data_IF_364197336464
#
_entry.id   IF_364197336464
#
_cell.length_a   1.000
_cell.length_b   1.000
_cell.length_c   1.000
_cell.angle_alpha   90.00
_cell.angle_beta   90.00
_cell.angle_gamma   90.00
#
_symmetry.space_group_name_H-M   'P 1'
#
loop_
_entity.id
_entity.type
_entity.pdbx_description
1 polymer ?
#
# COMPACT_ATOMS: atom_id res chain seq x y z
N UNK A 1 17.90 -23.57 18.00
CA UNK A 1 17.59 -22.29 18.56
C UNK A 1 16.76 -21.86 17.52
N UNK A 2 15.52 -20.78 18.29
CA UNK A 2 14.99 -19.79 17.73
C UNK A 2 15.45 -18.59 16.81
N UNK A 3 15.15 -18.60 15.86
CA UNK A 3 16.01 -17.44 14.74
C UNK A 3 15.54 -16.00 15.43
N UNK A 4 16.69 -14.87 15.70
CA UNK A 4 16.02 -13.67 16.28
C UNK A 4 15.99 -13.27 15.05
N UNK A 5 14.68 -12.15 15.02
CA UNK A 5 14.45 -10.77 14.44
C UNK A 5 14.42 -9.49 15.00
N UNK A 6 15.23 -8.59 14.09
CA UNK A 6 15.04 -7.20 14.46
C UNK A 6 13.61 -6.30 13.89
N UNK A 7 12.97 -5.69 14.59
CA UNK A 7 11.78 -4.61 13.70
C UNK A 7 12.09 -3.36 13.93
N UNK A 8 12.39 -2.24 13.02
CA UNK A 8 13.08 -1.10 13.61
C UNK A 8 11.49 -0.03 12.87
N UNK A 9 11.25 0.48 13.72
CA UNK A 9 10.52 1.77 13.48
C UNK A 9 8.88 1.26 12.57
N UNK A 10 8.30 2.16 12.02
CA UNK A 10 7.26 1.54 11.33
C UNK A 10 5.88 2.00 12.04
N UNK A 11 4.91 1.87 11.26
CA UNK A 11 3.36 1.92 11.91
C UNK A 11 2.63 0.53 12.65
N UNK A 12 1.43 0.87 12.40
CA UNK A 12 0.35 -0.21 13.29
C UNK A 12 1.02 -2.13 12.69
N UNK A 13 0.96 -1.97 11.91
CA UNK A 13 1.59 -2.86 10.50
C UNK A 13 2.48 -3.94 11.42
N UNK A 14 3.55 -3.07 11.73
CA UNK A 14 5.08 -3.47 12.43
C UNK A 14 4.84 -4.18 13.29
N UNK A 15 3.77 -3.50 14.30
CA UNK A 15 3.40 -3.80 15.96
C UNK A 15 2.52 -5.67 15.22
N UNK A 16 1.53 -5.75 14.46
CA UNK A 16 0.87 -7.06 14.01
C UNK A 16 2.28 -7.80 13.24
N UNK A 17 3.02 -7.45 12.42
CA UNK A 17 3.91 -8.41 11.82
C UNK A 17 5.25 -8.87 12.98
N UNK A 18 5.43 -8.12 14.15
CA UNK A 18 6.18 -8.63 15.14
C UNK A 18 4.93 -9.73 16.05
N UNK A 19 3.66 -9.72 16.36
CA UNK A 19 3.13 -10.50 16.84
C UNK A 19 3.03 -11.87 15.77
N UNK A 20 2.87 -11.48 14.84
CA UNK A 20 2.87 -13.08 13.95
C UNK A 20 4.04 -13.63 14.08
N UNK A 21 5.35 -12.70 14.00
CA UNK A 21 6.60 -13.23 14.31
C UNK A 21 6.94 -14.02 15.44
N UNK A 22 6.38 -13.33 16.48
CA UNK A 22 6.16 -14.58 18.25
C UNK A 22 5.30 -16.06 17.89
N UNK A 23 4.31 -15.39 17.41
CA UNK A 23 3.48 -16.65 17.22
C UNK A 23 4.03 -17.79 16.17
N UNK A 24 4.46 -17.38 15.36
CA UNK A 24 5.50 -18.56 14.71
C UNK A 24 6.73 -19.09 15.72
N UNK A 25 6.75 -18.47 16.66
CA UNK A 25 8.10 -19.08 17.61
C UNK A 25 9.52 -18.35 17.25
N UNK A 26 9.45 -17.63 16.79
CA UNK A 26 10.69 -16.53 16.42
C UNK A 26 10.95 -15.68 17.83
N UNK A 27 12.45 -15.11 18.15
CA UNK A 27 12.65 -14.17 19.28
C UNK A 27 12.91 -13.29 18.36
N UNK A 28 11.63 -12.14 18.86
CA UNK A 28 11.73 -10.76 18.48
C UNK A 28 11.66 -10.01 19.15
N UNK A 29 12.61 -8.79 18.68
CA UNK A 29 12.87 -7.77 19.17
C UNK A 29 12.60 -6.13 18.52
N UNK A 30 12.15 -5.34 19.17
CA UNK A 30 11.50 -4.02 18.61
C UNK A 30 12.36 -2.75 19.41
N UNK A 31 12.57 -1.82 17.87
CA UNK A 31 13.44 -0.43 18.65
C UNK A 31 11.94 0.24 17.51
N UNK A 32 11.13 1.76 18.20
CA UNK A 32 10.31 2.30 17.77
C UNK A 32 8.83 1.54 16.87
N UNK A 33 8.73 0.19 17.15
CA UNK A 33 7.32 -0.34 16.95
C UNK A 33 6.68 0.21 17.82
N UNK A 34 5.08 0.84 17.07
CA UNK A 34 4.25 1.06 18.13
C UNK A 34 3.59 0.15 19.02
N UNK A 35 3.59 0.06 20.38
CA UNK A 35 3.04 -0.86 21.49
C UNK A 35 3.72 -2.43 21.91
N UNK A 36 4.88 -2.05 20.89
CA UNK A 36 5.96 -3.45 21.30
C UNK A 36 7.26 -2.66 22.38
N UNK A 37 7.94 -4.04 22.89
CA UNK A 37 8.80 -3.32 23.97
C UNK A 37 9.79 -2.68 23.16
N UNK A 38 10.40 -2.07 23.66
CA UNK A 38 11.52 -1.26 23.41
C UNK A 38 12.69 -2.06 23.25
N UNK A 39 13.63 -2.48 22.86
CA UNK A 39 15.19 -3.48 23.06
C UNK A 39 16.40 -2.49 21.97
N UNK A 40 17.24 -2.18 22.57
CA UNK A 40 18.26 -1.48 21.91
C UNK A 40 18.97 -2.02 20.70
N UNK A 41 19.34 -1.83 19.60
CA UNK A 41 19.71 -2.38 17.96
C UNK A 41 20.67 -2.72 19.00
N UNK A 42 20.54 -4.24 18.34
CA UNK A 42 21.67 -5.32 18.46
C UNK A 42 21.71 -6.24 17.22
N UNK A 43 22.67 -6.88 17.11
CA UNK A 43 22.69 -7.88 15.66
C UNK A 43 21.84 -9.31 15.78
N UNK A 44 20.98 -9.36 14.88
CA UNK A 44 19.90 -10.59 14.77
C UNK A 44 20.36 -11.04 13.49
N UNK A 45 19.57 -12.11 13.18
CA UNK A 45 19.50 -13.24 12.32
C UNK A 45 18.94 -12.73 10.79
N UNK A 46 17.92 -11.73 10.77
CA UNK A 46 17.59 -10.65 9.91
C UNK A 46 17.08 -9.48 10.60
N UNK A 47 16.72 -8.82 9.73
CA UNK A 47 15.95 -7.07 10.26
C UNK A 47 14.70 -7.05 9.29
N UNK A 48 13.78 -6.12 10.08
CA UNK A 48 12.19 -6.13 9.15
C UNK A 48 12.33 -4.28 9.43
N UNK A 49 12.53 -3.81 8.49
CA UNK A 49 12.16 -2.60 8.14
C UNK A 49 10.48 -2.19 7.69
N UNK A 50 10.28 -0.90 7.86
CA UNK A 50 9.07 -0.37 7.57
C UNK A 50 8.78 -0.26 5.99
N UNK A 51 7.46 -0.11 5.44
CA UNK A 51 7.10 -0.28 4.48
C UNK A 51 6.42 1.27 3.82
N UNK A 52 6.99 2.32 3.31
CA UNK A 52 8.35 2.42 2.94
C UNK A 52 9.14 2.00 3.69
N UNK A 53 10.47 2.16 3.94
CA UNK A 53 11.62 2.01 4.70
C UNK A 53 11.55 3.15 5.67
N UNK A 54 11.79 4.56 4.62
CA UNK A 54 12.42 5.63 4.88
C UNK A 54 11.14 6.28 4.68
N UNK A 55 11.46 7.75 5.82
CA UNK A 55 10.62 8.57 5.77
C UNK A 55 11.45 10.03 4.86
N UNK A 56 12.10 10.54 3.80
CA UNK A 56 13.23 11.39 3.73
C UNK A 56 14.58 10.29 4.27
N UNK A 57 15.52 11.30 5.52
CA UNK A 57 16.52 10.57 5.63
C UNK A 57 16.48 9.69 6.71
N UNK A 58 15.28 9.93 7.95
CA UNK A 58 15.12 8.67 8.58
C UNK A 58 14.10 7.44 8.37
N UNK A 59 14.12 6.52 9.28
CA UNK A 59 13.30 5.52 9.29
C UNK A 59 11.70 6.14 9.33
N UNK A 60 11.08 5.10 8.84
CA UNK A 60 9.56 5.53 8.92
C UNK A 60 8.69 4.99 10.05
N UNK A 61 8.21 6.04 11.19
CA UNK A 61 7.64 6.13 11.90
C UNK A 61 7.67 7.00 12.93
N UNK A 62 6.67 7.18 14.08
CA UNK A 62 6.71 8.51 15.22
C UNK A 62 8.02 8.27 15.87
N UNK A 63 7.73 7.32 16.68
CA UNK A 63 9.33 6.68 17.11
C UNK A 63 10.39 5.75 16.70
N UNK A 64 10.32 5.82 15.05
CA UNK A 64 11.48 5.71 14.72
C UNK A 64 13.35 6.07 14.89
N UNK A 65 13.70 4.31 14.93
CA UNK A 65 15.26 5.17 15.21
C UNK A 65 15.91 5.78 14.44
N UNK A 66 16.90 6.10 14.38
CA UNK A 66 17.77 7.49 12.95
C UNK A 66 18.36 5.46 12.34
N UNK A 67 18.45 6.09 11.04
CA UNK A 67 18.96 4.96 10.35
C UNK A 67 20.31 4.00 10.25
N UNK A 68 20.68 4.42 11.06
CA UNK A 68 22.49 3.95 11.74
C UNK A 68 22.00 2.78 12.87
N UNK A 69 20.79 2.85 12.48
CA UNK A 69 20.10 1.96 14.12
C UNK A 69 19.60 0.02 13.02
N UNK A 70 19.99 0.42 11.81
CA UNK A 70 20.00 -0.73 11.01
C UNK A 70 21.46 -1.31 11.14
N UNK A 71 22.66 -0.46 10.49
CA UNK A 71 23.70 -1.70 10.96
C UNK A 71 24.01 -2.20 11.95
N UNK A 72 23.34 -1.47 13.27
CA UNK A 72 23.78 -1.86 14.45
C UNK A 72 23.05 -3.75 14.49
N UNK A 73 22.23 -3.52 14.04
CA UNK A 73 21.42 -4.62 13.81
C UNK A 73 21.75 -5.71 13.15
N UNK A 74 22.82 -5.93 11.85
CA UNK A 74 23.53 -5.91 10.90
C UNK A 74 24.66 -6.98 11.25
N UNK A 75 25.19 -8.09 10.88
CA UNK A 75 26.14 -8.91 10.75
C UNK A 75 25.99 -9.60 9.55
N UNK A 76 27.45 -9.87 8.68
CA UNK A 76 27.67 -10.40 7.79
C UNK A 76 26.57 -11.99 7.28
N UNK A 77 26.07 -11.07 6.09
CA UNK A 77 24.56 -12.41 5.76
C UNK A 77 23.41 -12.05 6.69
N UNK A 78 23.15 -11.04 6.99
CA UNK A 78 21.89 -10.41 8.32
C UNK A 78 20.81 -10.07 6.73
N UNK A 79 19.90 -10.58 6.43
CA UNK A 79 18.98 -10.46 5.77
C UNK A 79 18.05 -8.99 6.45
N UNK A 80 17.67 -7.77 4.59
CA UNK A 80 17.39 -6.96 5.62
C UNK A 80 16.32 -6.66 4.71
N UNK A 81 14.97 -7.21 5.39
CA UNK A 81 13.91 -6.99 4.87
C UNK A 81 12.81 -5.29 4.81
N UNK A 82 12.50 -4.99 3.82
CA UNK A 82 11.68 -3.74 3.34
C UNK A 82 10.94 -3.86 2.27
N UNK A 83 10.43 -2.51 2.65
CA UNK A 83 10.01 -1.49 1.14
C UNK A 83 10.59 -0.49 0.58
N UNK A 84 11.16 -0.38 -0.47
CA UNK A 84 11.71 1.09 -1.02
C UNK A 84 13.33 1.22 -0.48
N UNK A 85 13.47 0.03 -0.19
CA UNK A 85 15.30 -0.14 -0.17
C UNK A 85 16.15 0.40 -0.91
N UNK A 86 16.17 1.05 -1.94
CA UNK A 86 16.90 1.45 -2.90
C UNK A 86 18.01 2.49 -1.64
N UNK A 87 17.40 3.55 -1.56
CA UNK A 87 18.65 4.54 -0.84
C UNK A 87 19.77 3.79 0.33
N UNK A 88 19.10 2.40 1.14
CA UNK A 88 20.24 1.77 1.85
C UNK A 88 21.13 0.91 1.19
N UNK A 89 20.70 0.40 0.14
CA UNK A 89 21.03 -0.85 -0.27
C UNK A 89 22.98 -0.62 -0.71
N UNK A 90 23.20 -0.21 -0.98
CA UNK A 90 24.61 0.29 -0.80
C UNK A 90 25.61 -0.10 0.40
N UNK A 91 24.77 0.84 1.47
CA UNK A 91 25.42 0.83 2.78
C UNK A 91 25.23 -0.69 3.35
N UNK A 92 24.27 -1.10 3.54
CA UNK A 92 23.69 -2.07 3.38
C UNK A 92 24.82 -3.64 2.61
N UNK A 93 25.05 -3.77 1.48
CA UNK A 93 26.15 -4.63 1.07
C UNK A 93 26.98 -4.23 1.50
N UNK A 94 27.96 -2.97 1.51
CA UNK A 94 29.03 -2.93 2.53
C UNK A 94 29.31 -3.04 3.66
N UNK A 95 28.02 -3.47 4.60
CA UNK A 95 28.19 -3.63 6.08
C UNK A 95 27.96 -5.18 5.98
N UNK A 96 28.10 -6.25 4.40
CA UNK A 96 27.98 -7.28 4.68
C UNK A 96 26.67 -8.55 4.40
N UNK A 97 25.64 -7.12 5.14
CA UNK A 97 24.15 -7.28 4.96
C UNK A 97 23.30 -7.68 3.51
N UNK A 98 22.33 -8.02 3.49
CA UNK A 98 21.47 -8.58 2.25
C UNK A 98 20.26 -7.85 1.79
N UNK A 99 20.12 -7.02 1.50
CA UNK A 99 18.57 -5.85 1.52
C UNK A 99 17.72 -7.04 0.29
N UNK A 100 16.93 -7.14 1.31
CA UNK A 100 15.59 -7.73 0.96
C UNK A 100 13.98 -7.22 -0.02
N UNK A 101 14.07 -6.39 -1.08
CA UNK A 101 12.78 -6.08 -1.47
C UNK A 101 11.65 -6.68 -1.62
N UNK A 102 10.96 -6.13 -0.85
CA UNK A 102 8.88 -6.40 -0.48
C UNK A 102 8.19 -6.22 -1.78
N UNK A 103 8.42 -4.89 -1.66
CA UNK A 103 7.91 -4.11 -2.83
C UNK A 103 7.46 -4.66 -4.07
N UNK A 104 6.79 -4.76 -4.62
CA UNK A 104 6.52 -5.23 -5.62
C UNK A 104 6.54 -7.05 -6.20
N UNK A 105 7.05 -7.71 -5.10
CA UNK A 105 6.83 -8.86 -4.73
C UNK A 105 5.13 -9.95 -4.93
N UNK A 106 5.01 -10.73 -5.58
CA UNK A 106 3.83 -11.35 -5.30
C UNK A 106 4.38 -12.66 -4.00
N UNK A 107 3.18 -13.11 -3.50
CA UNK A 107 1.69 -12.84 -3.72
C UNK A 107 1.30 -11.80 -2.67
N UNK A 108 2.78 -10.55 -2.10
CA UNK A 108 2.33 -9.94 -1.19
C UNK A 108 1.77 -8.70 -1.49
N UNK A 109 2.08 -8.22 -2.88
CA UNK A 109 1.37 -6.98 -3.87
C UNK A 109 0.15 -7.08 -3.62
N UNK A 110 -0.65 -8.07 -4.19
CA UNK A 110 -1.56 -8.66 -4.25
C UNK A 110 -2.47 -8.62 -2.47
N UNK A 111 -1.99 -9.31 -1.62
CA UNK A 111 -2.03 -9.52 -0.75
C UNK A 111 -2.71 -7.53 0.29
N UNK A 112 -1.91 -6.96 -0.70
CA UNK A 112 -1.86 -5.67 0.26
C UNK A 112 -2.73 -4.59 -0.50
N UNK A 113 -3.09 -5.22 -1.88
CA UNK A 113 -4.02 -4.62 -2.66
C UNK A 113 -5.71 -4.37 -1.90
N UNK A 114 -5.83 -5.77 -1.37
CA UNK A 114 -7.04 -6.01 -0.37
C UNK A 114 -7.56 -4.92 0.66
N UNK A 115 -6.76 -4.70 1.78
CA UNK A 115 -6.56 -3.71 2.36
C UNK A 115 -6.50 -2.19 2.57
N UNK A 116 -5.67 -2.29 1.07
CA UNK A 116 -6.07 -0.50 0.27
C UNK A 116 -7.31 -0.79 -0.56
N UNK A 117 -7.94 -1.40 -1.28
CA UNK A 117 -9.21 -1.13 -1.87
C UNK A 117 -10.22 -1.22 -0.26
N UNK A 118 -10.45 -1.55 0.54
CA UNK A 118 -11.08 -1.60 1.72
C UNK A 118 -11.34 -0.46 2.21
N UNK A 119 -10.00 -0.29 2.53
CA UNK A 119 -9.82 1.55 2.86
C UNK A 119 -10.42 2.86 2.37
N UNK A 120 -10.09 2.74 0.86
CA UNK A 120 -10.61 3.31 0.09
C UNK A 120 -12.28 3.03 -0.16
N UNK A 121 -12.87 1.99 -0.12
CA UNK A 121 -14.09 2.17 0.21
C UNK A 121 -14.28 2.92 1.40
N UNK A 122 -13.77 2.73 2.84
CA UNK A 122 -14.62 3.62 3.87
C UNK A 122 -14.32 5.00 3.67
N UNK A 123 -13.20 5.07 2.92
CA UNK A 123 -13.29 6.21 2.66
C UNK A 123 -14.25 6.80 1.99
N UNK A 124 -14.61 6.21 0.60
CA UNK A 124 -15.91 6.70 -0.14
C UNK A 124 -16.72 6.92 0.85
N UNK A 125 -16.96 5.64 1.96
CA UNK A 125 -18.57 5.99 2.71
C UNK A 125 -18.46 7.26 3.39
N UNK A 126 -16.87 7.29 4.39
CA UNK A 126 -16.98 8.59 5.22
C UNK A 126 -17.26 9.71 4.50
N UNK A 127 -17.03 10.32 3.10
CA UNK A 127 -16.51 11.40 2.88
C UNK A 127 -17.59 11.74 2.01
N UNK A 128 -18.27 11.03 1.15
CA UNK A 128 -19.41 11.23 0.27
C UNK A 128 -20.49 11.50 0.76
N UNK A 129 -21.84 12.71 0.34
CA UNK A 129 -23.23 12.52 0.45
C UNK A 129 -24.06 11.15 -0.12
N UNK A 130 -22.75 10.67 -0.84
CA UNK A 130 -23.66 9.69 -1.88
C UNK A 130 -23.96 8.34 -1.66
N UNK A 131 -24.13 7.56 -1.30
CA UNK A 131 -24.55 6.00 -1.16
C UNK A 131 -23.58 5.27 -2.16
N UNK A 132 -22.76 4.39 -2.19
CA UNK A 132 -21.94 3.43 -3.32
C UNK A 132 -22.94 3.01 -4.32
N UNK A 133 -23.44 2.60 -3.74
CA UNK A 133 -25.36 1.06 -4.42
C UNK A 133 -25.80 2.17 -5.29
N UNK A 134 -25.69 1.88 -6.58
CA UNK A 134 -26.30 2.19 -7.89
C UNK A 134 -25.34 3.27 -8.51
N UNK A 135 -24.39 4.20 -7.73
CA UNK A 135 -23.53 5.16 -7.77
C UNK A 135 -22.49 5.29 -9.34
N UNK A 136 -22.52 6.04 -9.93
CA UNK A 136 -21.87 5.45 -10.95
C UNK A 136 -19.81 6.00 -10.75
N UNK A 137 -19.17 4.93 -10.50
CA UNK A 137 -18.21 4.80 -9.91
C UNK A 137 -16.89 4.65 -10.80
N UNK A 138 -15.76 5.70 -11.40
CA UNK A 138 -14.68 5.32 -12.14
C UNK A 138 -13.38 4.53 -11.13
N UNK A 139 -12.90 3.76 -11.72
CA UNK A 139 -11.51 3.43 -10.94
C UNK A 139 -10.81 3.45 -12.10
N UNK A 140 -9.14 4.31 -11.74
CA UNK A 140 -8.47 4.68 -13.28
C UNK A 140 -7.58 3.87 -12.76
N UNK A 141 -6.56 2.91 -13.60
CA UNK A 141 -5.91 2.08 -13.45
C UNK A 141 -6.78 0.80 -13.36
N UNK A 142 -5.97 -0.92 -13.81
CA UNK A 142 -6.48 -2.00 -13.59
C UNK A 142 -5.30 -2.97 -13.06
N UNK A 143 -4.74 -2.44 -12.61
CA UNK A 143 -3.47 -3.11 -11.71
C UNK A 143 -3.71 -3.56 -9.90
N UNK A 144 -3.11 -4.16 -9.65
CA UNK A 144 -3.22 -5.11 -8.26
C UNK A 144 -4.50 -4.43 -7.81
N UNK A 145 -4.41 -2.98 -7.27
CA UNK A 145 -5.54 -2.15 -6.53
C UNK A 145 -6.49 -2.26 -7.39
N UNK A 146 -6.20 -1.75 -8.62
CA UNK A 146 -7.82 -1.56 -9.38
C UNK A 146 -8.21 -2.26 -9.62
N UNK A 147 -8.10 -3.72 -9.82
CA UNK A 147 -8.68 -5.00 -9.95
C UNK A 147 -9.36 -5.06 -9.26
N UNK A 148 -9.15 -5.11 -7.52
CA UNK A 148 -9.57 -6.09 -6.30
C UNK A 148 -10.79 -4.52 -5.63
N UNK A 149 -10.43 -3.08 -6.28
CA UNK A 149 -11.14 -2.30 -5.59
C UNK A 149 -12.59 -2.31 -7.14
N UNK A 150 -12.26 -2.30 -8.30
CA UNK A 150 -13.25 -2.96 -9.04
C UNK A 150 -14.32 -4.15 -8.64
N UNK A 151 -13.50 -4.86 -8.59
CA UNK A 151 -14.42 -5.72 -7.47
C UNK A 151 -15.87 -5.89 -6.97
N UNK A 152 -14.69 -5.35 -5.61
CA UNK A 152 -15.21 -5.21 -4.48
C UNK A 152 -16.52 -4.02 -4.76
N UNK A 153 -16.29 -3.08 -5.35
CA UNK A 153 -16.96 -1.71 -5.84
C UNK A 153 -18.02 -2.31 -6.59
N UNK A 154 -18.27 -3.46 -7.17
CA UNK A 154 -19.27 -4.01 -8.19
C UNK A 154 -19.99 -4.83 -7.18
N UNK A 155 -19.23 -5.53 -6.43
CA UNK A 155 -19.81 -6.56 -5.21
C UNK A 155 -20.73 -5.80 -4.13
N UNK A 156 -20.50 -4.33 -4.33
CA UNK A 156 -21.61 -3.53 -3.62
C UNK A 156 -22.53 -2.86 -4.16
N UNK A 157 -22.74 -3.68 -5.79
CA UNK A 157 -24.02 -2.85 -6.85
C UNK A 157 -23.63 -1.22 -6.80
N UNK A 158 -22.46 -1.46 -7.12
CA UNK A 158 -22.13 0.24 -7.97
C UNK A 158 -21.95 -0.33 -8.96
N UNK A 159 -22.35 1.24 -10.20
CA UNK A 159 -22.35 0.93 -11.74
C UNK A 159 -20.47 1.49 -12.05
N UNK A 160 -20.15 0.09 -11.83
CA UNK A 160 -18.28 0.44 -11.98
C UNK A 160 -17.70 0.69 -13.45
N UNK A 161 -17.19 1.33 -13.74
CA UNK A 161 -16.62 1.92 -15.22
C UNK A 161 -14.63 1.88 -14.69
N UNK A 162 -14.04 1.18 -15.37
CA UNK A 162 -12.42 0.73 -15.67
C UNK A 162 -11.64 1.77 -16.41
N UNK A 163 -10.93 2.72 -16.23
CA UNK A 163 -9.98 3.52 -17.02
C UNK A 163 -8.74 2.56 -16.75
N UNK A 164 -8.76 2.04 -18.86
CA UNK A 164 -7.22 0.89 -18.47
C UNK A 164 -6.63 1.70 -19.57
N UNK A 165 -5.52 2.13 -20.28
CA UNK A 165 -4.58 2.11 -20.96
C UNK A 165 -4.31 0.90 -21.76
N UNK A 166 -4.08 -0.34 -21.24
CA UNK A 166 -4.37 -1.05 -22.39
C UNK A 166 -5.77 -2.02 -22.93
N UNK A 167 -5.39 -2.31 -23.63
CA UNK A 167 -6.79 -3.14 -24.32
C UNK A 167 -7.15 -4.39 -23.93
N UNK A 168 -6.11 -5.35 -23.22
CA UNK A 168 -6.16 -6.56 -22.63
C UNK A 168 -6.91 -6.03 -21.09
N UNK A 169 -6.61 -5.39 -20.39
CA UNK A 169 -6.98 -4.46 -19.48
C UNK A 169 -8.15 -4.64 -19.66
N UNK A 170 -8.81 -3.66 -20.41
CA UNK A 170 -10.11 -3.43 -20.58
C UNK A 170 -10.71 -4.28 -20.60
N UNK A 171 -10.28 -5.66 -22.06
CA UNK A 171 -11.30 -6.59 -22.42
C UNK A 171 -11.54 -7.56 -20.81
N UNK A 172 -10.54 -7.71 -20.06
CA UNK A 172 -10.66 -8.22 -18.65
C UNK A 172 -11.26 -7.50 -18.18
N UNK A 173 -11.75 -6.37 -17.87
CA UNK A 173 -12.80 -6.02 -16.77
C UNK A 173 -14.25 -6.14 -17.28
N UNK A 174 -14.47 -6.12 -18.94
CA UNK A 174 -15.64 -6.29 -19.60
C UNK A 174 -16.07 -7.92 -19.62
N UNK A 175 -14.98 -8.81 -19.23
CA UNK A 175 -15.34 -10.09 -18.99
C UNK A 175 -15.83 -10.50 -17.80
N UNK A 176 -15.63 -9.64 -16.36
CA UNK A 176 -16.20 -9.40 -15.30
C UNK A 176 -17.28 -8.42 -15.00
N UNK A 177 -18.02 -7.83 -16.40
CA UNK A 177 -19.48 -7.55 -16.09
C UNK A 177 -19.15 -6.00 -15.79
N UNK A 178 -17.86 -5.32 -15.88
CA UNK A 178 -17.60 -3.63 -15.47
C UNK A 178 -17.73 -3.22 -17.09
N UNK A 179 -17.88 -1.82 -16.59
CA UNK A 179 -18.15 -1.21 -17.87
C UNK A 179 -16.23 -0.62 -18.45
N UNK A 180 -15.56 -0.50 -19.57
CA UNK A 180 -14.49 -0.05 -19.59
C UNK A 180 -14.52 0.96 -20.32
N UNK A 181 -13.29 1.73 -19.81
CA UNK A 181 -12.85 3.00 -20.77
C UNK A 181 -11.26 3.03 -21.35
N UNK A 182 -10.85 4.20 -21.99
CA UNK A 182 -9.39 4.08 -22.43
C UNK A 182 -9.13 5.60 -21.33
N UNK A 183 -8.00 5.28 -20.38
CA UNK A 183 -7.23 6.22 -19.81
C UNK A 183 -6.87 7.48 -20.54
N UNK A 184 -7.45 8.66 -19.89
CA UNK A 184 -6.82 9.68 -20.69
C UNK A 184 -8.01 10.46 -21.80
N UNK A 185 -8.86 9.32 -22.50
CA UNK A 185 -9.72 9.51 -23.80
C UNK A 185 -11.42 10.12 -22.59
N UNK A 186 -11.60 8.95 -21.88
CA UNK A 186 -12.43 9.06 -21.23
C UNK A 186 -13.99 9.41 -21.91
N UNK A 187 -14.14 8.49 -22.99
CA UNK A 187 -15.14 8.03 -24.55
C UNK A 187 -16.12 8.68 -23.74
N UNK A 188 -16.85 7.78 -22.38
CA UNK A 188 -18.07 7.90 -21.62
C UNK A 188 -18.27 8.85 -20.85
N UNK A 189 -17.52 9.99 -20.98
CA UNK A 189 -17.60 10.93 -19.90
C UNK A 189 -16.39 11.20 -19.02
N UNK A 190 -17.04 12.11 -18.21
CA UNK A 190 -16.88 12.49 -16.71
C UNK A 190 -17.82 12.28 -15.46
N UNK A 191 -19.31 12.12 -15.91
CA UNK A 191 -20.25 11.93 -14.57
C UNK A 191 -20.62 11.04 -13.81
N UNK A 192 -18.89 11.00 -12.95
CA UNK A 192 -18.86 10.07 -11.94
C UNK A 192 -19.33 10.95 -10.21
N UNK A 193 -20.00 9.93 -9.59
CA UNK A 193 -20.01 10.56 -8.01
C UNK A 193 -18.40 10.33 -7.53
N UNK A 194 -18.02 9.04 -7.52
CA UNK A 194 -16.43 8.62 -7.33
C UNK A 194 -15.14 8.70 -8.12
N UNK A 195 -14.63 9.05 -7.76
CA UNK A 195 -13.53 8.78 -8.93
C UNK A 195 -12.27 8.36 -7.84
N UNK A 196 -11.44 7.15 -8.49
CA UNK A 196 -10.72 6.50 -7.62
C UNK A 196 -9.71 6.30 -8.70
N UNK A 197 -8.05 7.08 -8.44
CA UNK A 197 -6.86 6.84 -8.81
C UNK A 197 -5.59 5.79 -8.45
N UNK A 198 -5.38 4.94 -9.10
CA UNK A 198 -4.51 4.02 -8.71
C UNK A 198 -3.37 4.15 -9.42
N UNK A 199 -3.16 5.19 -10.44
CA UNK A 199 -2.21 5.09 -11.41
C UNK A 199 -0.33 6.24 -10.81
N UNK A 200 0.43 5.85 -11.02
CA UNK A 200 1.03 6.95 -10.53
C UNK A 200 1.28 7.46 -11.59
N UNK A 201 0.64 8.38 -12.77
CA UNK A 201 1.40 9.16 -13.98
C UNK A 201 0.06 9.80 -13.97
N UNK A 202 0.03 11.45 -14.75
CA UNK A 202 -0.92 11.93 -15.39
C UNK A 202 -2.10 10.99 -15.74
N UNK A 203 -3.58 11.44 -14.77
CA UNK A 203 -4.63 10.62 -15.93
C UNK A 203 -5.44 11.41 -16.23
N UNK A 204 -5.96 12.66 -15.62
CA UNK A 204 -6.40 13.81 -15.82
C UNK A 204 -6.28 14.91 -15.48
N UNK A 205 -6.57 15.88 -16.65
CA UNK A 205 -6.42 16.68 -16.82
C UNK A 205 -6.82 18.28 -16.30
N UNK A 206 -6.66 19.57 -16.16
CA UNK A 206 -7.64 20.72 -15.37
C UNK A 206 -9.06 20.64 -16.48
N UNK A 207 -8.85 20.30 -17.34
CA UNK A 207 -10.69 20.60 -18.28
C UNK A 207 -11.61 19.22 -17.83
N UNK A 208 -10.86 18.41 -17.33
CA UNK A 208 -11.46 16.80 -17.28
C UNK A 208 -12.05 16.93 -15.89
N UNK A 209 -11.14 17.66 -15.00
CA UNK A 209 -11.84 17.77 -13.79
C UNK A 209 -12.76 18.86 -13.24
N UNK A 210 -13.21 19.49 -14.23
CA UNK A 210 -14.10 20.76 -14.59
C UNK A 210 -15.23 20.04 -15.06
N UNK A 211 -14.79 19.20 -15.71
CA UNK A 211 -16.43 18.50 -16.24
C UNK A 211 -16.89 17.20 -14.80
N UNK A 212 -15.92 16.75 -14.18
CA UNK A 212 -16.96 16.35 -12.62
C UNK A 212 -18.18 16.87 -12.31
N UNK A 213 -18.59 15.31 -11.85
CA UNK A 213 -19.98 15.94 -11.10
C UNK A 213 -19.86 16.96 -9.96
N UNK A 214 -20.71 17.78 -9.63
CA UNK A 214 -20.67 18.09 -8.62
C UNK A 214 -21.19 17.43 -6.82
N UNK A 215 -20.14 17.56 -5.91
CA UNK A 215 -20.00 16.56 -4.95
C UNK A 215 -19.69 15.26 -5.72
N UNK A 216 -18.96 15.35 -6.48
CA UNK A 216 -17.54 14.10 -6.70
C UNK A 216 -16.85 13.98 -6.05
N UNK A 217 -16.54 12.68 -4.95
CA UNK A 217 -15.32 12.24 -4.52
C UNK A 217 -14.29 12.06 -5.38
N UNK A 218 -13.18 12.53 -5.15
CA UNK A 218 -11.81 12.05 -5.91
C UNK A 218 -10.72 11.68 -4.48
N UNK A 219 -10.13 10.07 -4.90
CA UNK A 219 -9.59 9.44 -4.00
C UNK A 219 -7.98 9.30 -5.03
N UNK A 220 -7.28 9.83 -4.36
CA UNK A 220 -5.65 9.35 -5.39
C UNK A 220 -5.01 8.36 -4.54
N UNK A 221 -5.09 6.94 -5.35
CA UNK A 221 -4.24 5.86 -4.13
C UNK A 221 -3.04 5.72 -4.84
N UNK A 222 -2.55 6.59 -5.42
CA UNK A 222 -1.43 5.76 -6.35
C UNK A 222 -0.09 6.80 -5.15
N UNK A 223 0.60 6.30 -5.73
CA UNK A 223 1.81 6.47 -5.22
C UNK A 223 2.62 8.06 -5.69
N UNK A 224 3.38 8.81 -4.52
CA UNK A 224 3.48 10.20 -5.25
C UNK A 224 4.27 10.00 -6.88
N UNK A 225 4.37 10.86 -7.88
CA UNK A 225 3.71 12.10 -7.35
C UNK A 225 2.18 12.06 -7.90
N UNK A 226 1.23 10.67 -8.10
CA UNK A 226 -0.25 10.60 -8.01
C UNK A 226 -0.06 11.25 -9.47
N UNK A 227 -1.48 11.39 -9.77
CA UNK A 227 -1.88 11.59 -11.10
C UNK A 227 -3.25 12.23 -11.59
N UNK A 228 -3.91 12.59 -10.37
CA UNK A 228 -4.80 14.08 -10.28
C UNK A 228 -3.98 15.00 -10.11
N UNK A 229 -4.45 16.06 -10.59
CA UNK A 229 -3.44 17.17 -10.71
C UNK A 229 -4.18 18.34 -9.37
N UNK A 230 -3.99 19.30 -8.67
CA UNK A 230 -4.70 19.74 -7.65
C UNK A 230 -5.88 20.35 -8.42
N UNK A 231 -7.07 20.24 -7.64
CA UNK A 231 -8.36 20.76 -7.72
C UNK A 231 -8.75 21.90 -6.88
N UNK A 232 -8.96 22.82 -7.59
CA UNK A 232 -9.20 24.01 -6.64
C UNK A 232 -10.89 23.77 -6.72
N UNK A 233 -11.84 23.04 -7.51
CA UNK A 233 -13.17 23.27 -7.30
C UNK A 233 -13.67 23.25 -6.26
N UNK A 234 -14.79 23.80 -5.40
CA UNK A 234 -15.11 23.58 -3.95
C UNK A 234 -16.21 22.43 -3.65
N UNK A 235 -16.62 22.64 -4.97
CA UNK A 235 -17.93 21.49 -5.17
C UNK A 235 -17.51 20.03 -5.45
N UNK A 236 -15.88 19.60 -4.84
CA UNK A 236 -15.11 18.51 -5.29
C UNK A 236 -14.35 18.12 -4.15
N UNK A 237 -14.64 16.92 -4.19
CA UNK A 237 -14.10 16.74 -2.41
C UNK A 237 -12.34 15.95 -2.97
N UNK A 238 -11.09 15.93 -3.11
CA UNK A 238 -9.95 15.51 -2.98
C UNK A 238 -9.76 15.02 -1.94
N UNK A 239 -8.78 13.82 -1.99
CA UNK A 239 -8.50 13.01 -0.78
C UNK A 239 -7.20 12.40 -1.14
N UNK A 240 -5.89 12.60 -0.79
CA UNK A 240 -5.02 12.18 -1.00
C UNK A 240 -5.00 10.94 -0.11
N UNK A 241 -4.84 9.72 -0.47
CA UNK A 241 -5.12 8.62 0.43
C UNK A 241 -3.65 7.26 0.75
N UNK A 242 -2.98 7.75 1.00
CA UNK A 242 -1.63 6.73 1.05
C UNK A 242 -1.63 6.02 1.96
N UNK A 243 -0.51 5.15 2.12
CA UNK A 243 -0.91 4.03 3.06
C UNK A 243 -1.87 3.45 3.93
N UNK A 244 -3.03 3.15 3.24
CA UNK A 244 -4.60 2.77 3.53
C UNK A 244 -4.58 1.58 4.67
N UNK A 245 -3.68 0.64 4.00
CA UNK A 245 -3.14 -0.76 5.07
C UNK A 245 -3.66 -0.65 6.40
N UNK A 246 -2.25 0.17 6.59
CA UNK A 246 -1.43 0.65 8.36
C UNK A 246 -3.19 1.37 8.83
N UNK A 247 -3.61 2.07 8.17
CA UNK A 247 -4.98 3.35 8.35
C UNK A 247 -5.86 2.12 8.62
N UNK A 248 -6.37 1.39 8.27
CA UNK A 248 -7.67 0.96 8.41
C UNK A 248 -7.69 -0.79 8.43
N UNK A 249 -6.65 -1.31 7.80
CA UNK A 249 -6.25 -3.05 8.29
C UNK A 249 -5.09 -3.49 8.38
N UNK A 250 -4.41 -2.66 9.43
CA UNK A 250 -3.13 -3.27 10.09
C UNK A 250 -2.72 -4.53 10.14
N UNK A 251 -3.56 -5.04 11.24
CA UNK A 251 -3.38 -6.56 11.24
C UNK A 251 -3.31 -7.40 10.36
N UNK A 252 -4.83 -7.10 9.12
CA UNK A 252 -3.94 -8.11 8.16
C UNK A 252 -2.94 -7.73 7.59
N UNK A 253 -2.76 -6.49 6.99
CA UNK A 253 -1.27 -6.07 6.40
C UNK A 253 -0.22 -6.53 6.88
N UNK A 254 -0.13 -6.73 8.23
CA UNK A 254 1.40 -6.69 9.04
C UNK A 254 1.37 -8.26 8.93
N UNK A 255 0.55 -9.26 9.53
CA UNK A 255 0.29 -10.40 9.09
C UNK A 255 0.77 -11.31 7.62
N UNK A 256 0.20 -10.18 6.56
CA UNK A 256 0.61 -10.80 5.39
C UNK A 256 2.23 -10.62 5.35
N UNK A 257 2.98 -9.06 5.80
CA UNK A 257 3.95 -9.01 5.79
C UNK A 257 4.95 -10.08 6.60
N UNK A 258 4.57 -10.77 7.82
CA UNK A 258 5.42 -11.51 8.64
C UNK A 258 5.11 -12.56 7.89
N UNK A 259 4.14 -13.16 6.70
CA UNK A 259 3.98 -14.45 6.37
C UNK A 259 4.74 -14.52 5.01
N UNK A 260 5.12 -13.61 4.44
CA UNK A 260 5.98 -13.86 2.96
C UNK A 260 7.25 -13.52 3.55
N UNK A 261 8.06 -13.16 4.85
CA UNK A 261 9.24 -12.89 5.38
C UNK A 261 9.50 -14.56 5.87
N UNK A 262 8.33 -15.18 6.43
CA UNK A 262 8.48 -16.67 6.89
C UNK A 262 8.80 -17.13 5.81
N UNK A 263 8.21 -17.66 4.46
CA UNK A 263 8.35 -17.99 3.36
C UNK A 263 9.63 -17.82 3.06
N UNK A 264 10.42 -16.40 3.06
CA UNK A 264 11.76 -16.87 2.48
C UNK A 264 12.76 -16.95 3.30
N UNK A 265 12.39 -17.53 5.08
CA UNK A 265 13.62 -17.63 6.45
C UNK A 265 13.29 -19.52 5.98
N UNK A 266 12.23 -19.97 4.90
CA UNK A 266 11.96 -21.82 5.29
C UNK A 266 10.87 -21.97 6.82
N UNK A 267 10.48 -20.98 7.18
CA UNK A 267 10.14 -21.21 8.79
C UNK A 267 8.35 -20.99 9.04
N UNK A 268 8.09 -21.98 8.41
CA UNK A 268 6.62 -22.37 8.37
C UNK A 268 5.89 -22.67 9.19
N UNK A 269 4.79 -22.22 10.11
CA UNK A 269 4.33 -22.82 11.30
C UNK A 269 3.51 -23.98 10.48
N UNK A 270 4.47 -25.33 11.46
CA UNK A 270 3.56 -26.65 11.03
C UNK A 270 2.14 -26.53 10.90
#
# INVERSE_FOLDING_TARGET
>A
MSKTCFLLGGDERQRWAAQALLDAGLEVRCCGVPGMPEALPAPADFVILPFPALQGERLRGTAAPERTAVFACCRCGTRVYGGGLSPLRQALLDCGAEPVELFGTEPLTTHNAVPTAEGAIALAVLHSPYRLHGAPCLVIGYGHIGRVLANKLHGLSARVTVAARRPSDRAAAEALGLEADETGRYARGLAYHFVFNTVPAPVLTQDQLAALLPGCLLLELASAPGGIPACTRTDVTRIDAPGLPGRFCPASAGAAYAAAILEQEGAFPA
#
